data_IF_515347445919
#
_entry.id   IF_515347445919
#
_cell.length_a   1.000
_cell.length_b   1.000
_cell.length_c   1.000
_cell.angle_alpha   90.00
_cell.angle_beta   90.00
_cell.angle_gamma   90.00
#
_symmetry.space_group_name_H-M   'P 1'
#
loop_
_entity.id
_entity.type
_entity.pdbx_description
1 polymer ?
#
# COMPACT_ATOMS: atom_id res chain seq x y z
N UNK A 1 13.56 -42.66 -47.09
CA UNK A 1 14.29 -41.61 -45.81
C UNK A 1 13.95 -40.31 -46.44
N UNK A 2 12.78 -39.96 -46.64
CA UNK A 2 12.80 -38.22 -47.02
C UNK A 2 11.28 -37.77 -46.14
N UNK A 3 10.73 -38.44 -45.54
CA UNK A 3 9.14 -38.10 -44.91
C UNK A 3 10.12 -37.42 -43.18
N UNK A 4 11.06 -37.95 -42.65
CA UNK A 4 10.90 -37.28 -41.49
C UNK A 4 11.89 -35.74 -41.37
N UNK A 5 12.79 -35.12 -42.51
CA UNK A 5 13.30 -33.87 -42.09
C UNK A 5 12.16 -32.98 -42.34
N UNK A 6 11.20 -33.10 -42.71
CA UNK A 6 10.38 -32.27 -42.68
C UNK A 6 8.82 -31.80 -41.95
N UNK A 7 8.76 -32.88 -41.05
CA UNK A 7 7.80 -32.77 -39.84
C UNK A 7 8.58 -31.91 -38.60
N UNK A 8 10.02 -31.89 -38.54
CA UNK A 8 11.01 -31.60 -37.50
C UNK A 8 10.95 -30.31 -37.78
N UNK A 9 10.74 -30.09 -38.95
CA UNK A 9 11.52 -28.36 -39.09
C UNK A 9 9.99 -27.63 -39.20
N UNK A 10 9.03 -28.07 -39.39
CA UNK A 10 7.36 -27.39 -38.93
C UNK A 10 7.12 -27.53 -37.59
N UNK A 11 7.34 -28.63 -36.83
CA UNK A 11 7.82 -28.02 -35.02
C UNK A 11 8.14 -27.19 -34.48
N UNK A 12 9.44 -27.04 -35.16
CA UNK A 12 10.51 -25.86 -34.84
C UNK A 12 10.01 -24.66 -35.13
N UNK A 13 9.22 -24.64 -36.52
CA UNK A 13 8.94 -23.10 -36.62
C UNK A 13 7.63 -22.42 -35.92
N UNK A 14 6.65 -23.58 -35.80
CA UNK A 14 5.54 -23.38 -34.79
C UNK A 14 6.09 -23.34 -33.43
N UNK A 15 6.88 -23.66 -32.58
CA UNK A 15 7.36 -23.43 -31.06
C UNK A 15 7.98 -22.06 -31.07
N UNK A 16 8.54 -21.26 -32.40
CA UNK A 16 9.18 -20.18 -32.58
C UNK A 16 8.16 -18.68 -32.42
N UNK A 17 6.74 -19.37 -33.12
CA UNK A 17 5.73 -18.41 -33.16
C UNK A 17 4.90 -18.09 -31.96
N UNK A 18 5.04 -19.05 -30.46
CA UNK A 18 4.07 -18.76 -29.60
C UNK A 18 4.75 -18.27 -28.21
N UNK A 19 5.76 -18.34 -28.61
CA UNK A 19 6.51 -17.42 -27.20
C UNK A 19 6.22 -16.01 -27.27
N UNK A 20 5.44 -15.47 -27.88
CA UNK A 20 4.61 -13.68 -27.71
C UNK A 20 3.77 -14.38 -26.71
N UNK A 21 4.15 -15.14 -25.57
CA UNK A 21 2.92 -14.84 -24.63
C UNK A 21 3.46 -13.73 -23.73
N UNK A 22 3.48 -12.75 -23.55
CA UNK A 22 3.47 -11.84 -22.58
C UNK A 22 4.77 -12.08 -21.68
N UNK A 23 5.73 -11.63 -21.70
CA UNK A 23 6.78 -11.12 -20.87
C UNK A 23 6.47 -10.09 -20.37
N UNK A 24 6.15 -9.90 -19.07
CA UNK A 24 6.98 -8.46 -18.49
C UNK A 24 8.22 -8.07 -18.75
N UNK A 25 8.23 -6.82 -19.76
CA UNK A 25 9.45 -6.31 -20.05
C UNK A 25 9.73 -5.38 -18.60
N UNK A 26 10.80 -5.44 -18.49
CA UNK A 26 11.50 -4.44 -17.63
C UNK A 26 11.84 -3.14 -18.10
N UNK A 27 11.47 -2.18 -18.34
CA UNK A 27 11.40 -1.07 -19.00
C UNK A 27 13.50 -0.89 -18.70
N UNK A 28 13.81 -0.15 -20.12
CA UNK A 28 15.52 0.34 -19.85
C UNK A 28 15.49 1.28 -19.19
N UNK A 29 17.04 1.59 -18.37
CA UNK A 29 17.23 2.67 -17.72
C UNK A 29 17.69 3.69 -18.58
N UNK A 30 17.51 3.98 -19.93
CA UNK A 30 17.70 4.77 -21.04
C UNK A 30 16.46 5.25 -20.98
N UNK A 31 15.16 4.48 -21.12
CA UNK A 31 14.22 5.15 -21.38
C UNK A 31 13.25 5.73 -19.90
N UNK A 32 13.75 5.48 -18.73
CA UNK A 32 13.61 6.53 -17.26
C UNK A 32 12.86 7.40 -18.05
N UNK A 33 11.15 8.15 -17.84
CA UNK A 33 10.89 9.48 -18.10
C UNK A 33 11.50 10.17 -17.08
N UNK A 34 11.57 10.25 -16.13
CA UNK A 34 12.80 10.90 -14.95
C UNK A 34 13.74 10.37 -13.97
N UNK A 35 14.17 11.07 -14.08
CA UNK A 35 15.19 11.05 -12.61
C UNK A 35 15.32 12.13 -11.53
N UNK A 36 15.44 11.03 -10.20
CA UNK A 36 14.94 11.43 -9.00
C UNK A 36 16.38 11.50 -7.95
N UNK A 37 16.37 12.18 -6.83
CA UNK A 37 17.37 12.54 -6.42
C UNK A 37 16.08 12.40 -4.51
N UNK A 38 16.26 11.16 -3.51
CA UNK A 38 15.53 11.56 -2.19
C UNK A 38 16.71 11.46 -1.28
N UNK A 39 15.94 12.34 -0.88
CA UNK A 39 16.41 12.59 0.62
C UNK A 39 15.28 12.05 1.65
N UNK A 40 14.76 11.37 2.50
CA UNK A 40 13.77 10.59 3.64
C UNK A 40 14.95 11.28 4.74
N UNK A 41 14.02 11.16 5.59
CA UNK A 41 14.41 11.04 7.33
C UNK A 41 13.10 11.03 8.27
N UNK A 42 12.97 9.90 8.41
CA UNK A 42 11.83 9.35 9.60
C UNK A 42 12.47 9.65 11.31
N UNK A 43 12.00 9.75 12.59
CA UNK A 43 12.29 9.80 13.82
C UNK A 43 10.96 9.38 14.32
N UNK A 44 11.50 8.31 14.82
CA UNK A 44 10.15 7.37 16.00
C UNK A 44 10.45 8.09 17.27
N UNK A 45 9.49 8.71 17.94
CA UNK A 45 9.42 8.84 19.21
C UNK A 45 8.78 7.40 20.02
N UNK A 46 9.11 7.40 21.57
CA UNK A 46 8.88 6.66 22.38
C UNK A 46 7.29 7.06 22.77
N UNK A 47 6.72 7.79 22.42
CA UNK A 47 5.02 8.25 22.52
C UNK A 47 4.03 7.83 21.27
N UNK A 48 5.03 6.74 20.47
CA UNK A 48 4.26 6.56 19.10
C UNK A 48 3.84 7.32 18.12
N UNK A 49 4.16 8.33 18.48
CA UNK A 49 4.12 9.67 16.98
C UNK A 49 5.88 9.40 16.06
N UNK A 50 5.48 9.95 14.86
CA UNK A 50 6.42 9.84 13.84
C UNK A 50 6.25 11.20 13.50
N UNK A 51 7.91 11.55 13.37
CA UNK A 51 7.72 12.84 12.23
C UNK A 51 8.97 12.32 11.11
N UNK A 52 8.42 12.55 9.87
CA UNK A 52 9.35 11.97 8.74
C UNK A 52 9.51 13.62 7.81
N UNK A 53 10.86 14.28 7.16
CA UNK A 53 11.08 14.77 6.60
C UNK A 53 11.16 14.16 5.08
N UNK A 54 10.79 14.84 4.02
CA UNK A 54 11.16 14.23 2.59
C UNK A 54 11.20 15.27 1.83
N UNK A 55 12.69 15.26 1.10
CA UNK A 55 13.06 16.36 -0.07
C UNK A 55 13.16 14.91 -1.00
N UNK A 56 12.26 15.59 -2.54
CA UNK A 56 12.52 15.49 -3.87
C UNK A 56 13.08 16.23 -4.85
N UNK A 57 14.20 15.60 -5.54
CA UNK A 57 14.13 16.19 -6.54
C UNK A 57 13.81 15.38 -8.10
N UNK A 58 13.09 16.12 -8.95
CA UNK A 58 12.63 15.29 -10.49
C UNK A 58 13.21 16.24 -11.20
N UNK A 59 13.86 15.51 -12.05
CA UNK A 59 14.38 15.59 -14.01
C UNK A 59 14.05 15.04 -14.58
N UNK A 60 13.36 15.95 -15.53
CA UNK A 60 12.07 15.37 -16.68
C UNK A 60 13.27 15.16 -17.96
N UNK A 61 13.22 13.79 -17.97
CA UNK A 61 14.14 13.65 -19.04
C UNK A 61 13.69 13.44 -20.65
N UNK A 62 12.24 12.53 -20.48
CA UNK A 62 11.44 12.53 -21.52
C UNK A 62 10.15 13.10 -21.59
N UNK A 63 9.18 13.40 -22.72
CA UNK A 63 8.10 13.92 -22.51
C UNK A 63 6.86 13.34 -21.16
N UNK A 64 6.78 11.82 -21.68
CA UNK A 64 5.73 11.24 -20.40
C UNK A 64 6.40 11.48 -19.19
N UNK A 65 7.04 11.92 -18.65
CA UNK A 65 7.72 12.67 -17.12
C UNK A 65 6.75 13.82 -16.92
N UNK A 66 6.94 14.48 -18.06
CA UNK A 66 6.04 15.94 -17.79
C UNK A 66 4.52 15.30 -17.17
N UNK A 67 3.97 14.42 -17.68
CA UNK A 67 2.19 14.11 -16.58
C UNK A 67 2.40 13.08 -15.92
N UNK A 68 3.45 12.51 -15.02
CA UNK A 68 3.99 12.37 -14.16
C UNK A 68 4.12 12.82 -12.85
N UNK A 69 4.54 14.29 -12.79
CA UNK A 69 4.64 15.40 -12.06
C UNK A 69 4.23 16.72 -11.84
N UNK A 70 3.33 16.63 -12.89
CA UNK A 70 2.51 17.70 -12.95
C UNK A 70 1.80 18.40 -12.25
N UNK A 71 1.23 17.31 -11.51
CA UNK A 71 0.89 17.43 -10.07
C UNK A 71 0.59 15.75 -9.36
N UNK A 72 0.88 16.72 -7.80
CA UNK A 72 1.66 15.35 -7.33
C UNK A 72 0.55 15.67 -5.78
N UNK A 73 -0.04 14.70 -5.85
CA UNK A 73 -0.92 14.29 -4.64
C UNK A 73 -0.77 13.35 -3.28
N UNK A 74 -0.50 13.82 -2.73
CA UNK A 74 -0.37 13.70 -0.82
C UNK A 74 -1.95 13.07 -0.06
N UNK A 75 -1.97 11.84 0.15
CA UNK A 75 -3.50 11.57 0.72
C UNK A 75 -2.66 11.20 2.15
N UNK A 76 -3.53 11.61 3.36
CA UNK A 76 -2.90 11.54 4.43
C UNK A 76 -4.28 11.03 5.71
N UNK A 77 -4.05 10.74 6.92
CA UNK A 77 -5.33 10.22 7.87
C UNK A 77 -5.59 11.81 8.23
N UNK A 78 -6.62 12.25 8.67
CA UNK A 78 -7.06 13.61 9.05
C UNK A 78 -6.26 13.89 10.74
N UNK A 79 -5.66 13.13 11.34
CA UNK A 79 -5.39 12.78 12.53
C UNK A 79 -4.10 13.00 12.10
N UNK A 80 -3.27 12.75 11.37
CA UNK A 80 -1.74 13.12 10.58
C UNK A 80 -1.36 14.18 10.19
N UNK A 81 -0.37 15.22 10.34
CA UNK A 81 -0.33 16.80 9.79
C UNK A 81 1.19 16.20 8.32
N UNK A 82 0.68 16.78 7.11
CA UNK A 82 1.30 17.21 6.21
C UNK A 82 1.56 18.50 5.78
N UNK A 83 2.87 19.20 5.81
CA UNK A 83 3.54 20.21 5.53
C UNK A 83 4.09 20.54 4.30
N UNK A 84 3.65 21.19 3.36
CA UNK A 84 4.47 21.38 2.00
C UNK A 84 5.71 22.84 2.53
N UNK A 85 6.91 22.43 3.09
CA UNK A 85 7.82 23.31 3.75
C UNK A 85 8.38 24.46 2.57
N UNK A 86 8.57 24.09 1.50
CA UNK A 86 9.60 23.98 -0.03
C UNK A 86 8.79 23.22 -0.96
N UNK A 87 8.58 24.12 -2.15
CA UNK A 87 8.46 23.68 -3.65
C UNK A 87 8.97 24.84 -4.50
N UNK A 88 9.77 23.75 -5.76
CA UNK A 88 10.53 25.03 -6.33
C UNK A 88 10.29 24.79 -7.88
N UNK A 89 10.92 25.48 -8.56
CA UNK A 89 10.79 24.81 -10.34
C UNK A 89 11.84 25.73 -10.47
N UNK A 90 13.16 24.91 -11.60
CA UNK A 90 14.32 24.85 -11.83
C UNK A 90 14.09 24.78 -13.54
N UNK A 91 13.97 25.53 -14.68
CA UNK A 91 13.83 25.61 -15.92
C UNK A 91 15.33 25.22 -16.34
N UNK A 92 15.50 24.57 -17.59
CA UNK A 92 17.03 24.61 -17.93
C UNK A 92 17.21 25.90 -18.33
N UNK A 93 19.20 26.13 -17.64
CA UNK A 93 19.65 26.86 -17.76
C UNK A 93 19.31 27.94 -16.67
N UNK A 94 17.97 28.11 -16.53
CA UNK A 94 17.87 29.32 -15.26
C UNK A 94 18.09 28.96 -13.50
N UNK A 95 17.65 29.96 -13.22
CA UNK A 95 17.73 29.77 -11.57
C UNK A 95 16.40 29.38 -11.04
N UNK A 96 16.37 28.46 -9.96
CA UNK A 96 15.34 28.21 -9.18
C UNK A 96 14.53 29.03 -8.96
N UNK A 97 13.22 28.51 -8.78
CA UNK A 97 11.95 29.68 -8.66
C UNK A 97 10.97 28.88 -7.81
N UNK A 98 10.40 29.54 -6.82
CA UNK A 98 9.10 28.68 -5.72
C UNK A 98 7.86 28.98 -6.47
N UNK A 99 7.84 27.47 -6.63
CA UNK A 99 6.05 27.93 -6.68
C UNK A 99 5.33 29.22 -5.71
N UNK A 100 4.08 29.10 -6.53
CA UNK A 100 2.93 30.20 -5.83
C UNK A 100 2.16 29.61 -5.25
N UNK A 101 1.84 29.93 -3.94
CA UNK A 101 0.92 29.27 -2.71
C UNK A 101 -0.30 28.46 -3.23
N UNK A 102 -0.53 29.27 -4.31
CA UNK A 102 -1.84 28.81 -5.42
C UNK A 102 -1.95 27.54 -5.89
N UNK A 103 -0.66 27.32 -5.78
CA UNK A 103 -0.73 25.51 -6.53
C UNK A 103 -0.57 24.77 -5.32
N UNK A 104 -0.46 25.04 -4.27
CA UNK A 104 -0.39 23.85 -3.31
C UNK A 104 -2.05 24.19 -2.38
N UNK A 105 -2.88 23.00 -2.53
CA UNK A 105 -4.07 23.29 -2.56
C UNK A 105 -3.98 21.96 -1.45
N UNK A 106 -5.12 21.96 0.02
CA UNK A 106 -5.28 21.18 0.83
C UNK A 106 -6.82 21.04 1.23
N UNK A 107 -7.54 19.74 0.46
CA UNK A 107 -8.90 19.27 0.77
C UNK A 107 -9.02 17.89 1.28
N UNK A 108 -10.50 18.09 2.01
CA UNK A 108 -11.38 16.55 1.88
C UNK A 108 -10.48 15.90 1.10
N UNK A 109 -10.18 14.27 0.93
CA UNK A 109 -9.72 13.67 0.04
C UNK A 109 -10.95 13.24 -0.31
N UNK A 110 -11.37 13.03 -2.35
CA UNK A 110 -12.66 12.56 -2.76
C UNK A 110 -12.54 10.96 -2.47
N UNK A 111 -13.63 10.84 -1.44
CA UNK A 111 -13.78 9.09 -0.91
C UNK A 111 -15.41 8.87 -1.13
N UNK A 112 -16.49 8.60 -2.06
CA UNK A 112 -17.59 8.34 -2.37
C UNK A 112 -17.90 7.15 -1.97
N UNK A 113 -16.73 5.79 -1.44
CA UNK A 113 -16.94 4.57 -1.73
C UNK A 113 -16.98 3.91 0.10
N UNK A 114 -15.94 4.61 0.91
CA UNK A 114 -15.75 4.13 2.05
C UNK A 114 -16.20 4.97 3.43
N UNK A 115 -17.38 5.36 3.49
CA UNK A 115 -17.91 5.70 5.24
C UNK A 115 -17.38 6.57 5.78
N UNK A 116 -16.94 6.66 7.07
CA UNK A 116 -16.22 7.79 7.98
C UNK A 116 -15.05 8.17 8.15
N UNK A 117 -14.25 7.60 7.25
CA UNK A 117 -12.92 7.89 6.85
C UNK A 117 -12.70 9.39 6.29
N UNK A 118 -12.04 10.05 6.69
CA UNK A 118 -12.20 11.67 6.58
C UNK A 118 -10.32 11.49 6.47
N UNK A 119 -10.29 11.69 4.76
CA UNK A 119 -8.47 11.32 4.53
C UNK A 119 -8.36 12.87 4.37
N UNK A 120 -7.39 13.99 3.99
CA UNK A 120 -7.07 14.95 3.54
C UNK A 120 -6.22 14.44 2.32
N UNK A 121 -6.24 15.04 1.26
CA UNK A 121 -5.39 15.34 0.15
C UNK A 121 -4.70 16.58 0.09
N UNK A 122 -3.55 16.55 0.15
CA UNK A 122 -2.57 18.18 -0.62
C UNK A 122 -2.12 17.68 -1.51
N UNK A 123 -2.68 18.62 -2.64
CA UNK A 123 -1.85 18.71 -3.93
C UNK A 123 -1.02 19.38 -4.25
N UNK A 124 -0.06 19.78 -5.15
CA UNK A 124 0.93 20.44 -5.71
C UNK A 124 0.78 20.09 -7.12
N UNK A 125 1.05 21.41 -7.70
CA UNK A 125 0.72 21.67 -9.23
C UNK A 125 1.84 22.43 -10.30
N UNK A 126 2.53 21.67 -10.48
CA UNK A 126 3.83 22.24 -11.03
C UNK A 126 3.43 22.77 -12.60
N UNK A 127 3.82 24.09 -13.11
CA UNK A 127 3.33 24.76 -14.24
C UNK A 127 4.80 24.46 -15.37
N UNK A 128 4.83 24.75 -16.58
CA UNK A 128 6.08 25.17 -17.78
C UNK A 128 6.38 23.58 -17.57
N UNK A 129 6.03 22.64 -17.47
CA UNK A 129 6.77 21.49 -17.38
C UNK A 129 7.35 21.27 -18.57
N UNK A 130 8.83 21.02 -19.14
CA UNK A 130 9.36 20.83 -20.37
C UNK A 130 10.41 19.85 -20.14
N UNK A 131 11.17 19.26 -20.82
CA UNK A 131 12.22 17.83 -20.61
C UNK A 131 13.62 19.28 -19.91
N UNK A 132 14.76 18.83 -19.22
CA UNK A 132 15.46 19.12 -18.85
C UNK A 132 14.88 20.04 -17.56
N UNK A 133 13.77 20.69 -17.27
CA UNK A 133 12.85 20.60 -16.06
C UNK A 133 13.26 20.35 -14.48
N UNK A 134 13.69 20.64 -13.56
CA UNK A 134 13.89 20.27 -12.43
C UNK A 134 12.63 20.63 -11.82
N UNK A 135 12.41 19.83 -11.28
CA UNK A 135 10.92 20.17 -9.59
C UNK A 135 11.64 19.43 -8.30
N UNK A 136 11.77 20.62 -7.57
CA UNK A 136 11.96 20.18 -6.09
C UNK A 136 10.56 20.63 -5.00
N UNK A 137 10.44 19.56 -4.18
CA UNK A 137 9.87 19.92 -2.58
C UNK A 137 10.07 19.35 -1.99
N UNK A 138 10.01 19.98 -0.45
CA UNK A 138 10.40 18.93 0.86
C UNK A 138 8.71 19.11 1.68
N UNK A 139 8.45 17.78 2.27
CA UNK A 139 7.49 17.54 2.70
C UNK A 139 7.84 17.56 4.54
N UNK A 140 7.32 18.00 5.58
CA UNK A 140 7.02 17.29 6.43
C UNK A 140 5.50 16.97 6.92
N UNK A 141 6.38 15.83 7.75
CA UNK A 141 4.95 14.76 7.89
C UNK A 141 5.06 14.40 9.58
N UNK A 142 3.59 14.71 10.09
CA UNK A 142 3.44 14.26 11.15
C UNK A 142 2.69 13.04 11.60
N UNK A 143 2.53 12.02 12.27
CA UNK A 143 1.74 10.82 12.15
C UNK A 143 1.85 10.72 13.35
N UNK A 144 0.01 10.95 14.35
CA UNK A 144 -0.03 10.93 15.23
C UNK A 144 -0.10 9.56 15.51
N UNK A 145 -0.21 9.68 17.24
CA UNK A 145 0.36 7.99 17.86
C UNK A 145 -1.34 7.39 17.67
N UNK A 146 -0.96 5.88 17.07
CA UNK A 146 -2.47 5.43 17.45
C UNK A 146 -3.15 4.89 19.20
N UNK A 147 -3.81 4.90 19.59
CA UNK A 147 -4.32 4.35 20.29
C UNK A 147 -4.17 2.98 20.46
N UNK A 148 -3.61 2.57 21.65
CA UNK A 148 -3.06 1.17 21.87
C UNK A 148 -1.93 0.13 21.25
N UNK A 149 -1.33 1.21 20.44
CA UNK A 149 -0.35 0.99 19.86
C UNK A 149 0.76 1.59 20.50
N UNK A 150 1.84 0.52 21.00
CA UNK A 150 2.74 0.90 21.69
C UNK A 150 4.21 0.70 21.24
N UNK A 151 4.61 1.47 20.67
CA UNK A 151 6.34 1.89 19.95
C UNK A 151 6.06 1.93 17.83
N UNK A 152 6.63 1.62 17.40
CA UNK A 152 6.08 1.48 16.08
C UNK A 152 6.73 0.58 15.30
N UNK A 153 6.33 0.34 14.12
CA UNK A 153 6.37 -0.21 12.91
C UNK A 153 6.01 0.12 11.73
N UNK A 154 7.04 0.12 10.78
CA UNK A 154 7.28 1.31 9.36
C UNK A 154 7.66 0.16 8.32
N UNK A 155 7.32 0.54 7.42
CA UNK A 155 7.90 -0.20 6.09
C UNK A 155 8.24 1.00 4.84
N UNK A 156 9.09 0.58 4.84
CA UNK A 156 10.19 1.63 3.76
C UNK A 156 9.74 0.49 1.95
N UNK A 157 9.45 0.82 0.75
CA UNK A 157 9.39 0.28 -0.12
C UNK A 157 9.78 0.80 -1.24
N UNK A 158 10.73 0.30 -2.33
CA UNK A 158 10.50 0.82 -3.29
C UNK A 158 9.92 -0.15 -4.32
N UNK A 159 8.90 1.12 -4.90
CA UNK A 159 7.17 0.34 -5.56
C UNK A 159 8.04 0.41 -7.19
N UNK A 160 8.07 -0.38 -7.86
CA UNK A 160 8.01 -0.23 -9.42
C UNK A 160 7.72 1.55 -9.56
N UNK A 161 8.47 2.34 -10.71
CA UNK A 161 7.90 3.79 -10.51
C UNK A 161 8.65 4.09 -12.34
N UNK A 162 7.98 5.06 -13.00
CA UNK A 162 8.61 5.66 -14.13
C UNK A 162 9.48 6.59 -13.84
N UNK A 163 10.36 6.81 -12.75
CA UNK A 163 12.05 7.35 -11.77
C UNK A 163 12.99 6.36 -11.82
N UNK A 164 13.63 6.72 -12.50
CA UNK A 164 15.07 6.19 -11.63
C UNK A 164 15.63 7.28 -10.75
N UNK A 165 16.21 6.55 -10.32
CA UNK A 165 16.89 7.22 -8.56
C UNK A 165 18.58 7.22 -9.13
N UNK A 166 18.95 8.45 -8.91
CA UNK A 166 20.36 8.77 -9.31
C UNK A 166 21.06 9.24 -8.01
N UNK A 167 20.26 9.58 -6.52
CA UNK A 167 20.92 9.42 -5.21
C UNK A 167 19.29 9.07 -4.59
N UNK A 168 19.90 8.21 -3.69
CA UNK A 168 19.33 8.00 -2.46
C UNK A 168 19.86 8.20 -1.16
N UNK A 169 19.12 9.14 -0.42
CA UNK A 169 19.93 8.86 1.29
C UNK A 169 18.17 8.53 2.09
N UNK A 170 18.05 7.66 2.76
CA UNK A 170 16.82 7.21 3.45
C UNK A 170 17.52 7.19 4.84
N UNK A 171 16.89 7.79 6.46
CA UNK A 171 17.80 7.83 7.47
C UNK A 171 16.69 7.61 8.53
N UNK A 172 16.44 6.73 9.31
CA UNK A 172 15.66 6.12 10.58
C UNK A 172 16.44 6.44 12.04
N UNK A 173 15.62 7.38 12.85
CA UNK A 173 16.20 7.40 13.51
C UNK A 173 14.94 7.22 14.10
N UNK A 174 15.43 6.32 16.16
CA UNK A 174 14.28 6.19 17.24
C UNK A 174 14.86 6.91 18.65
N UNK A 175 13.73 6.58 19.52
CA UNK A 175 13.95 6.64 20.89
C UNK A 175 14.11 5.34 21.70
N UNK A 176 13.65 4.06 20.90
CA UNK A 176 14.15 2.82 20.83
C UNK A 176 15.06 2.06 20.12
N UNK A 177 15.84 0.92 20.51
CA UNK A 177 16.10 0.22 19.57
C UNK A 177 15.54 0.19 18.21
N UNK A 178 15.71 -0.36 17.07
CA UNK A 178 15.27 -0.48 15.71
C UNK A 178 15.66 -1.81 15.58
N UNK A 179 14.49 -2.80 15.75
CA UNK A 179 15.08 -4.21 14.89
C UNK A 179 14.61 -3.92 13.62
N UNK A 180 15.00 -4.57 12.33
CA UNK A 180 14.55 -4.59 10.99
C UNK A 180 14.89 -5.83 10.50
N UNK A 181 14.19 -6.12 9.61
CA UNK A 181 14.31 -7.20 8.42
C UNK A 181 14.16 -6.46 6.54
N UNK A 182 15.10 -7.22 6.05
CA UNK A 182 14.55 -6.81 4.21
C UNK A 182 14.36 -7.31 3.62
N UNK A 183 13.94 -7.24 2.41
CA UNK A 183 14.20 -8.13 1.33
C UNK A 183 14.46 -7.74 0.21
N UNK A 184 14.99 -8.18 -0.77
CA UNK A 184 15.29 -7.85 -2.13
C UNK A 184 16.04 -6.61 -2.26
N UNK A 185 16.81 -5.85 -1.46
CA UNK A 185 17.56 -4.98 -0.87
C UNK A 185 18.88 -4.71 -1.72
N UNK A 186 19.59 -5.79 -2.68
CA UNK A 186 20.66 -6.33 -3.07
C UNK A 186 21.23 -4.98 -3.15
N UNK A 187 21.12 -4.36 -4.24
CA UNK A 187 21.48 -2.98 -4.80
C UNK A 187 21.93 -1.61 -3.86
N UNK A 188 20.72 -2.03 -2.29
CA UNK A 188 21.21 -1.04 -1.79
C UNK A 188 21.98 -1.36 -0.36
N UNK A 189 22.95 -0.15 0.20
CA UNK A 189 23.39 -0.46 1.29
C UNK A 189 22.80 -0.09 2.40
N UNK A 190 22.78 -0.73 3.73
CA UNK A 190 22.09 -0.67 4.84
C UNK A 190 23.40 -0.67 5.68
N UNK A 191 23.19 0.27 6.43
CA UNK A 191 23.86 0.51 7.75
C UNK A 191 23.11 1.05 9.00
N UNK A 192 23.01 0.30 10.21
CA UNK A 192 22.95 0.30 11.49
C UNK A 192 23.96 0.80 12.36
N UNK A 193 23.45 1.47 13.17
CA UNK A 193 24.71 2.15 14.10
C UNK A 193 24.53 1.45 15.46
N UNK A 194 25.76 1.31 15.90
CA UNK A 194 25.99 0.32 16.81
C UNK A 194 25.20 0.60 18.47
N UNK A 195 24.46 1.67 18.80
CA UNK A 195 23.76 1.91 19.47
C UNK A 195 22.11 1.46 18.88
N UNK A 196 22.04 0.96 17.90
CA UNK A 196 20.73 0.34 17.29
C UNK A 196 19.56 1.67 17.07
N UNK A 197 19.71 2.43 17.56
CA UNK A 197 19.36 3.72 16.95
C UNK A 197 18.75 4.60 15.90
N UNK A 198 19.68 4.37 14.84
CA UNK A 198 20.05 4.66 13.57
C UNK A 198 19.84 3.65 12.52
N UNK A 199 19.49 3.63 11.29
CA UNK A 199 19.18 2.98 10.12
C UNK A 199 19.28 3.67 9.23
N UNK A 200 20.50 3.70 7.97
CA UNK A 200 20.76 4.75 7.02
C UNK A 200 20.69 3.82 5.73
N UNK A 201 19.96 3.92 4.83
CA UNK A 201 20.07 3.27 3.63
C UNK A 201 20.60 4.00 1.82
N UNK A 202 21.43 3.91 1.01
CA UNK A 202 21.93 4.30 0.00
C UNK A 202 21.75 3.29 -0.75
N UNK A 203 22.07 3.90 -2.40
CA UNK A 203 22.69 3.27 -3.49
C UNK A 203 23.48 2.51 -3.00
N UNK A 204 24.24 1.11 -3.46
CA UNK A 204 25.42 0.59 -3.94
C UNK A 204 25.87 1.06 -5.23
N UNK A 205 25.33 1.13 -5.91
CA UNK A 205 25.56 1.62 -7.62
C UNK A 205 24.43 2.49 -7.77
N UNK A 206 24.33 3.60 -8.12
CA UNK A 206 23.34 4.53 -8.96
C UNK A 206 23.66 4.23 -10.29
N UNK A 207 23.09 5.20 -11.23
CA UNK A 207 21.40 5.02 -11.07
C UNK A 207 20.64 3.42 -10.52
N UNK A 208 19.87 3.73 -9.60
CA UNK A 208 18.55 2.11 -9.59
C UNK A 208 17.41 2.35 -10.92
N UNK A 209 16.84 1.72 -11.19
CA UNK A 209 15.34 1.87 -11.96
C UNK A 209 14.83 0.20 -12.22
N UNK A 210 13.34 0.66 -11.39
CA UNK A 210 12.61 -0.53 -11.65
C UNK A 210 11.32 -0.08 -12.36
N UNK A 211 10.96 -0.63 -13.42
CA UNK A 211 9.83 0.00 -13.95
C UNK A 211 9.52 -1.65 -14.93
N UNK A 212 8.01 -1.58 -14.81
CA UNK A 212 7.14 -2.74 -16.03
C UNK A 212 6.47 -1.81 -16.73
N UNK A 213 6.70 -2.39 -18.01
CA UNK A 213 5.74 -2.07 -18.65
C UNK A 213 4.86 -2.58 -19.42
N UNK A 214 4.07 -2.75 -19.84
CA UNK A 214 2.51 -3.51 -20.48
C UNK A 214 2.01 -4.52 -19.37
N UNK A 215 2.54 -4.00 -17.96
CA UNK A 215 1.40 -4.64 -16.61
C UNK A 215 0.63 -3.85 -16.12
N UNK A 216 -0.38 -4.37 -15.91
CA UNK A 216 -2.02 -4.01 -15.01
C UNK A 216 -0.99 -3.10 -13.32
N UNK A 217 -1.78 -2.10 -13.08
CA UNK A 217 -1.55 -1.51 -12.02
C UNK A 217 -2.06 -2.22 -10.73
N UNK A 218 -0.82 -2.89 -9.86
CA UNK A 218 -0.62 -3.83 -8.88
C UNK A 218 -0.26 -5.41 -9.56
N UNK A 219 -0.18 -5.57 -10.13
CA UNK A 219 0.54 -6.84 -10.87
C UNK A 219 1.50 -7.38 -10.23
N UNK A 220 2.55 -6.59 -10.00
CA UNK A 220 3.73 -6.69 -9.36
C UNK A 220 3.58 -7.39 -8.08
N UNK A 221 3.59 -8.83 -8.38
CA UNK A 221 3.95 -9.81 -6.63
C UNK A 221 4.78 -9.69 -6.28
N UNK A 222 4.63 -8.78 -5.00
CA UNK A 222 5.49 -8.99 -3.56
C UNK A 222 7.16 -8.85 -3.80
N UNK A 223 7.49 -8.43 -4.95
CA UNK A 223 8.86 -8.49 -5.42
C UNK A 223 9.55 -7.35 -5.75
N UNK A 224 9.37 -6.50 -4.78
CA UNK A 224 10.05 -4.91 -4.57
C UNK A 224 10.80 -4.86 -3.58
N UNK A 225 12.16 -4.16 -3.31
CA UNK A 225 12.93 -3.54 -2.49
C UNK A 225 12.25 -3.23 -1.19
N UNK A 226 12.31 -3.90 0.21
CA UNK A 226 11.36 -3.62 0.76
C UNK A 226 12.72 -3.77 2.33
N UNK A 227 12.31 -2.35 3.24
CA UNK A 227 12.64 -2.77 4.25
C UNK A 227 11.42 -2.55 5.59
N UNK A 228 11.17 -3.21 6.63
CA UNK A 228 10.37 -3.38 7.39
C UNK A 228 11.10 -2.72 9.12
N UNK A 229 10.82 -2.04 9.66
CA UNK A 229 11.23 -1.54 10.93
C UNK A 229 10.29 -1.46 12.22
N UNK A 230 10.45 -2.12 12.99
CA UNK A 230 10.24 -2.38 14.44
C UNK A 230 10.89 -1.96 15.94
N UNK A 231 10.46 -1.41 16.88
CA UNK A 231 10.75 -0.92 17.78
C UNK A 231 10.70 -2.95 18.89
N UNK A 232 9.93 -3.48 18.63
CA UNK A 232 10.37 -4.72 19.11
C UNK A 232 10.21 -6.16 18.05
N UNK A 233 10.13 -7.19 18.80
CA UNK A 233 9.93 -8.79 17.41
C UNK A 233 8.75 -9.62 19.07
N UNK A 234 8.71 -8.68 19.59
CA UNK A 234 7.59 -9.55 20.51
C UNK A 234 6.09 -9.22 20.63
N UNK A 235 5.65 -10.27 20.40
CA UNK A 235 3.83 -10.25 20.45
C UNK A 235 3.39 -9.47 21.35
N UNK A 236 3.45 -9.48 22.70
CA UNK A 236 2.25 -8.89 23.28
C UNK A 236 3.20 -7.38 23.63
N UNK A 237 4.62 -6.71 23.06
CA UNK A 237 4.52 -5.51 22.63
C UNK A 237 3.94 -5.09 21.71
N UNK A 238 3.48 -5.28 20.75
CA UNK A 238 2.87 -5.16 19.72
C UNK A 238 1.50 -5.22 20.00
N UNK A 239 0.82 -6.30 20.20
CA UNK A 239 -0.19 -6.22 20.29
C UNK A 239 -1.24 -6.52 21.49
N UNK A 240 -0.55 -6.62 22.74
CA UNK A 240 -1.14 -7.32 23.82
C UNK A 240 -2.39 -6.32 24.37
N UNK A 241 -2.06 -4.51 24.11
CA UNK A 241 -3.09 -4.22 24.69
C UNK A 241 -4.10 -4.09 24.03
N UNK A 242 -4.29 -4.21 22.56
CA UNK A 242 -5.23 -4.61 20.96
C UNK A 242 -6.10 -5.59 21.84
N UNK A 243 -5.07 -7.08 22.10
CA UNK A 243 -5.77 -8.13 22.54
C UNK A 243 -6.66 -8.03 23.76
N UNK A 244 -5.73 -7.12 24.66
CA UNK A 244 -6.33 -6.82 26.20
C UNK A 244 -8.01 -6.35 25.57
N UNK A 245 -7.75 -5.40 25.02
CA UNK A 245 -9.07 -4.27 24.79
C UNK A 245 -10.39 -5.49 23.87
N UNK A 246 -9.52 -5.82 23.06
CA UNK A 246 -10.86 -7.08 22.23
C UNK A 246 -11.49 -8.05 23.09
N UNK A 247 -10.56 -8.47 24.18
CA UNK A 247 -11.09 -9.12 24.96
C UNK A 247 -12.29 -8.71 26.17
N UNK A 248 -12.16 -7.60 26.37
CA UNK A 248 -12.65 -6.70 27.55
C UNK A 248 -14.18 -6.68 26.24
N UNK A 249 -14.18 -6.56 25.10
CA UNK A 249 -14.89 -6.32 24.19
C UNK A 249 -15.93 -7.43 24.13
N UNK A 250 -15.52 -8.15 23.77
CA UNK A 250 -16.19 -9.82 23.94
C UNK A 250 -16.80 -10.17 25.12
N UNK A 251 -16.03 -9.88 26.18
CA UNK A 251 -16.74 -10.44 27.73
C UNK A 251 -17.40 -9.43 28.18
N UNK A 252 -18.18 -8.24 26.94
CA UNK A 252 -18.88 -7.09 27.71
C UNK A 252 -20.51 -7.71 27.37
N UNK A 253 -21.08 -7.64 28.56
CA UNK A 253 -22.34 -7.90 28.31
C UNK A 253 -22.99 -7.25 26.94
N UNK A 254 -23.59 -8.77 25.96
CA UNK A 254 -24.34 -7.69 25.23
C UNK A 254 -25.37 -6.66 25.13
N UNK A 255 -25.92 -5.75 24.34
CA UNK A 255 -26.91 -4.81 24.62
C UNK A 255 -27.98 -5.57 24.58
N UNK A 256 -29.32 -5.12 25.23
CA UNK A 256 -30.44 -6.26 25.41
C UNK A 256 -31.02 -6.89 24.11
N UNK A 257 -31.30 -6.40 23.18
CA UNK A 257 -31.72 -6.63 21.68
C UNK A 257 -30.44 -7.77 21.07
N UNK A 258 -29.20 -7.52 21.21
CA UNK A 258 -28.51 -8.63 20.50
C UNK A 258 -28.38 -9.30 21.48
N UNK A 259 -28.56 -9.47 22.61
CA UNK A 259 -28.38 -10.68 23.87
C UNK A 259 -30.05 -11.49 22.81
N UNK A 260 -30.97 -10.61 22.80
CA UNK A 260 -32.23 -11.69 22.58
C UNK A 260 -32.23 -12.39 21.43
N UNK A 261 -31.47 -11.83 20.61
CA UNK A 261 -31.07 -12.61 19.37
C UNK A 261 -30.37 -13.39 19.51
N UNK A 262 -29.15 -13.63 20.26
CA UNK A 262 -28.11 -14.40 20.45
C UNK A 262 -28.65 -15.53 21.08
N UNK A 263 -29.86 -15.37 21.87
CA UNK A 263 -30.18 -16.28 22.93
C UNK A 263 -31.34 -17.27 21.67
N UNK A 264 -31.71 -16.44 20.91
CA UNK A 264 -32.85 -17.39 19.59
C UNK A 264 -31.95 -17.63 18.92
N UNK A 265 -30.52 -18.20 18.75
CA UNK A 265 -30.05 -18.51 18.13
C UNK A 265 -29.46 -19.36 18.35
N UNK A 266 -29.06 -19.93 19.57
CA UNK A 266 -28.23 -20.25 20.17
C UNK A 266 -28.15 -21.90 19.82
N UNK A 267 -29.53 -22.17 20.00
CA UNK A 267 -29.60 -23.89 19.41
C UNK A 267 -29.93 -24.40 17.94
N UNK A 268 -29.39 -23.28 17.30
CA UNK A 268 -29.48 -23.35 15.36
C UNK A 268 -28.21 -24.15 15.60
N UNK A 269 -28.30 -24.99 14.41
CA UNK A 269 -27.22 -25.56 13.50
C UNK A 269 -26.22 -24.52 13.16
N UNK A 270 -25.07 -24.57 12.80
CA UNK A 270 -24.27 -23.85 12.30
C UNK A 270 -24.31 -23.27 10.81
N UNK A 271 -25.25 -23.66 9.98
CA UNK A 271 -25.82 -22.95 8.71
C UNK A 271 -26.96 -22.29 9.03
N UNK A 272 -28.01 -22.59 9.99
CA UNK A 272 -28.92 -21.85 10.53
C UNK A 272 -29.00 -20.90 11.07
N UNK A 273 -27.23 -20.88 11.83
CA UNK A 273 -26.81 -19.30 12.46
C UNK A 273 -26.09 -18.68 11.33
N UNK A 274 -25.76 -18.84 10.38
CA UNK A 274 -24.95 -18.32 9.57
C UNK A 274 -26.42 -17.50 8.31
N UNK A 275 -27.15 -18.10 8.28
CA UNK A 275 -28.43 -17.62 7.71
C UNK A 275 -29.25 -16.89 8.71
N UNK A 276 -29.52 -16.96 9.53
CA UNK A 276 -30.43 -15.82 10.82
C UNK A 276 -29.33 -14.37 10.88
N UNK A 277 -27.80 -14.50 10.85
CA UNK A 277 -26.86 -13.50 10.91
C UNK A 277 -27.35 -12.68 9.62
N UNK A 278 -27.25 -13.10 8.32
CA UNK A 278 -27.56 -12.47 6.85
C UNK A 278 -28.58 -11.84 7.10
N UNK A 279 -30.19 -12.38 7.80
CA UNK A 279 -31.55 -12.24 7.56
C UNK A 279 -31.50 -10.80 8.97
N UNK A 280 -30.60 -10.92 10.11
CA UNK A 280 -30.62 -9.69 10.49
C UNK A 280 -29.63 -8.46 9.77
N UNK A 281 -28.71 -8.73 9.15
CA UNK A 281 -27.73 -7.62 8.27
C UNK A 281 -28.88 -7.04 7.29
N UNK A 282 -29.60 -7.65 6.37
CA UNK A 282 -30.55 -7.51 5.81
C UNK A 282 -31.77 -6.90 5.84
N UNK A 283 -32.02 -6.99 7.57
CA UNK A 283 -33.11 -6.07 7.98
C UNK A 283 -32.85 -4.86 8.44
N UNK A 284 -31.31 -4.65 8.90
CA UNK A 284 -31.30 -3.80 9.45
C UNK A 284 -30.68 -2.43 8.28
N UNK A 285 -30.21 -3.27 7.56
CA UNK A 285 -30.15 -1.87 5.98
C UNK A 285 -31.68 -2.05 5.45
N UNK A 286 -32.63 -2.87 5.55
CA UNK A 286 -33.87 -1.81 5.37
C UNK A 286 -34.86 -0.96 6.32
N UNK A 287 -34.56 -1.64 7.29
CA UNK A 287 -34.50 -0.62 8.90
C UNK A 287 -33.97 1.24 8.50
N UNK A 288 -32.92 0.96 8.40
CA UNK A 288 -32.37 2.75 7.86
C UNK A 288 -33.00 3.11 6.01
N UNK A 289 -33.54 2.30 5.55
CA UNK A 289 -34.09 3.04 4.38
C UNK A 289 -35.32 3.18 4.80
N UNK A 290 -36.07 2.80 5.83
CA UNK A 290 -37.71 2.87 6.18
C UNK A 290 -37.90 4.05 6.91
N UNK A 291 -36.89 4.52 7.37
CA UNK A 291 -37.04 5.96 8.39
C UNK A 291 -37.03 7.18 7.37
N UNK A 292 -37.01 7.30 5.88
CA UNK A 292 -37.26 8.08 4.35
C UNK A 292 -38.63 7.94 3.96
N UNK A 293 -39.40 6.52 3.58
CA UNK A 293 -40.40 6.39 2.97
C UNK A 293 -41.25 5.29 2.87
N UNK A 294 -42.13 5.63 2.84
CA UNK A 294 -43.80 4.72 3.46
C UNK A 294 -44.00 4.05 1.91
N UNK A 295 -44.22 2.62 1.96
CA UNK A 295 -44.87 2.27 0.87
C UNK A 295 -45.69 1.05 1.13
N UNK A 296 -46.76 0.14 0.69
CA UNK A 296 -47.37 -0.29 0.36
C UNK A 296 -47.09 -1.94 0.50
N UNK A 297 -47.60 -3.03 0.84
CA UNK A 297 -46.95 -4.36 0.17
C UNK A 297 -47.50 -4.32 -1.22
N UNK A 298 -46.47 -5.31 -1.69
CA UNK A 298 -46.60 -6.13 -2.76
C UNK A 298 -45.86 -7.32 -2.45
N UNK A 299 -46.05 -8.47 -1.86
CA UNK A 299 -45.81 -10.05 -1.82
C UNK A 299 -45.34 -10.21 -3.73
N UNK A 300 -44.35 -10.12 -3.96
CA UNK A 300 -43.83 -11.15 -5.11
C UNK A 300 -42.20 -11.13 -5.39
N UNK A 301 -42.02 -12.38 -5.27
CA UNK A 301 -40.36 -12.84 -5.30
C UNK A 301 -39.13 -12.33 -5.01
N UNK A 302 -39.13 -12.95 -3.99
CA UNK A 302 -37.65 -13.06 -3.24
C UNK A 302 -36.90 -14.52 -3.38
N UNK A 303 -37.26 -14.91 -4.47
CA UNK A 303 -36.85 -16.03 -5.09
C UNK A 303 -35.23 -15.93 -6.30
N UNK A 304 -35.97 -15.08 -6.77
CA UNK A 304 -34.85 -15.04 -8.03
C UNK A 304 -33.74 -13.77 -7.78
N UNK A 305 -33.47 -13.25 -6.56
CA UNK A 305 -31.93 -12.42 -6.03
C UNK A 305 -31.32 -13.47 -5.61
N UNK A 306 -31.49 -14.12 -5.09
CA UNK A 306 -30.56 -15.38 -4.02
C UNK A 306 -29.95 -15.91 -5.24
N UNK A 307 -29.95 -15.75 -6.46
CA UNK A 307 -29.39 -16.81 -7.56
C UNK A 307 -28.13 -16.04 -7.93
N UNK A 308 -28.49 -14.96 -8.50
CA UNK A 308 -27.34 -13.82 -8.43
C UNK A 308 -26.34 -13.40 -7.59
N UNK A 309 -26.44 -13.84 -6.47
CA UNK A 309 -25.20 -13.48 -5.18
C UNK A 309 -24.47 -14.84 -5.20
N UNK A 310 -24.90 -16.29 -5.25
CA UNK A 310 -24.42 -17.41 -4.79
C UNK A 310 -23.53 -17.77 -6.09
N UNK A 311 -23.43 -16.93 -7.15
CA UNK A 311 -21.93 -16.83 -8.66
C UNK A 311 -20.60 -16.66 -8.21
N UNK A 312 -20.34 -15.63 -6.86
CA UNK A 312 -19.40 -15.35 -7.08
C UNK A 312 -18.31 -15.83 -5.74
N UNK A 313 -18.89 -17.12 -5.40
CA UNK A 313 -18.52 -17.52 -4.19
C UNK A 313 -17.82 -19.22 -4.12
N UNK A 314 -17.47 -19.41 -5.73
CA UNK A 314 -16.62 -20.44 -6.13
C UNK A 314 -15.61 -20.26 -6.18
N UNK A 315 -14.24 -19.70 -5.88
CA UNK A 315 -13.12 -20.22 -5.64
C UNK A 315 -12.71 -20.26 -4.43
N UNK A 316 -12.59 -21.40 -3.37
CA UNK A 316 -11.95 -21.39 -2.76
C UNK A 316 -12.04 -23.14 -2.21
N UNK A 317 -11.28 -24.09 -2.74
CA UNK A 317 -11.50 -25.62 -2.59
C UNK A 317 -10.32 -25.88 -1.25
N UNK A 318 -10.61 -26.06 -0.11
CA UNK A 318 -9.84 -26.98 0.72
C UNK A 318 -9.18 -27.80 1.16
N UNK A 319 -8.04 -28.34 0.18
CA UNK A 319 -7.49 -29.63 0.31
C UNK A 319 -5.47 -28.90 0.76
N UNK A 320 -5.27 -29.82 1.62
CA UNK A 320 -4.14 -29.74 2.06
C UNK A 320 -3.40 -29.25 3.02
N UNK A 321 -3.57 -29.39 4.25
CA UNK A 321 -1.92 -28.94 5.51
C UNK A 321 -1.76 -30.14 5.97
N UNK A 322 -1.50 -31.39 5.80
CA UNK A 322 -1.05 -31.93 7.07
C UNK A 322 0.13 -31.52 7.30
N UNK A 323 0.57 -31.92 8.34
CA UNK A 323 2.25 -31.36 8.86
C UNK A 323 3.34 -32.38 8.70
N UNK A 324 4.20 -31.74 8.18
CA UNK A 324 5.11 -32.22 7.95
C UNK A 324 6.82 -31.97 8.83
N UNK A 325 7.15 -32.23 9.77
CA UNK A 325 8.40 -31.81 10.66
C UNK A 325 9.15 -31.32 9.70
N UNK A 326 10.00 -30.63 10.04
CA UNK A 326 12.08 -30.94 9.64
C UNK A 326 12.15 -30.18 10.02
N UNK A 327 13.56 -29.84 11.14
CA UNK A 327 14.38 -29.35 11.71
C UNK A 327 14.63 -28.37 11.12
N UNK A 328 15.13 -26.85 12.19
CA UNK A 328 16.56 -25.80 11.23
C UNK A 328 17.20 -25.94 11.89
N UNK A 329 19.02 -26.14 11.74
CA UNK A 329 19.50 -26.07 12.45
C UNK A 329 19.74 -24.42 11.98
N UNK A 330 20.46 -24.08 13.85
CA UNK A 330 20.68 -22.56 13.38
C UNK A 330 22.33 -22.52 13.13
N UNK A 331 22.82 -21.73 12.52
CA UNK A 331 24.26 -21.66 12.97
C UNK A 331 24.43 -19.86 13.00
N UNK A 332 25.05 -19.70 13.84
CA UNK A 332 25.11 -17.86 14.23
C UNK A 332 26.72 -17.17 13.35
#
# INVERSE_FOLDING_TARGET
>A
MRYHLFCLSLFKASLALFSSSALSALQPIEEAPLASEIDHHCHFKDDGTTKCSSTYHYTILRPSGREEISRIDFTFNEDDNLTVEKAELTQPGKKSVPLDKSRIDTRLAPNPAKGFLQEKQTSIAFPNLRIGTRVSYTLQQDYAAKPMINGFHYIYNEYPSPQRIDRLNVKFTAERPIVWRSERMENFNITHKKDKKELVITLKKPPYYLNYVNEANGSYVRQIPRIELASSLDLQDNFGAIAKRYNEILAAKLPPLSAEVVSNIKEKTPEQKGNTFTIITVTWAIGEVANGVTFHLACLKLKSMVMATVKTWQYFSPQCLKPQGSKLSLRG
#
